data_IF_721689742593
#
_entry.id   IF_721689742593
#
_cell.length_a   1.000
_cell.length_b   1.000
_cell.length_c   1.000
_cell.angle_alpha   90.00
_cell.angle_beta   90.00
_cell.angle_gamma   90.00
#
_symmetry.space_group_name_H-M   'P 1'
#
loop_
_entity.id
_entity.type
_entity.pdbx_description
1 polymer ?
#
# COMPACT_ATOMS: atom_id res chain seq x y z
N UNK A 1 -9.38 10.83 -3.22
CA UNK A 1 -10.56 10.59 -4.39
C UNK A 1 -10.22 10.73 -5.58
N UNK A 2 -10.43 12.24 -6.61
CA UNK A 2 -10.35 12.26 -7.75
C UNK A 2 -8.99 11.11 -8.91
N UNK A 3 -8.33 10.90 -8.35
CA UNK A 3 -7.14 10.03 -8.81
C UNK A 3 -7.29 8.94 -9.01
N UNK A 4 -8.47 8.43 -7.48
CA UNK A 4 -8.55 6.62 -8.03
C UNK A 4 -10.11 6.74 -9.04
N UNK A 5 -10.51 7.23 -8.66
CA UNK A 5 -11.92 7.49 -9.54
C UNK A 5 -11.64 7.84 -11.02
N UNK A 6 -10.85 8.52 -11.21
CA UNK A 6 -9.93 8.39 -12.74
C UNK A 6 -9.52 6.77 -13.25
N UNK A 7 -8.65 6.79 -12.34
CA UNK A 7 -7.93 5.56 -12.52
C UNK A 7 -8.71 4.45 -13.08
N UNK A 8 -10.09 4.36 -12.09
CA UNK A 8 -10.71 3.43 -12.89
C UNK A 8 -11.47 3.28 -13.80
N UNK A 9 -11.94 4.59 -14.26
CA UNK A 9 -12.91 4.99 -15.51
C UNK A 9 -11.47 4.80 -16.64
N UNK A 10 -10.31 4.96 -16.39
CA UNK A 10 -9.34 4.66 -17.36
C UNK A 10 -8.81 3.61 -17.99
N UNK A 11 -8.51 2.54 -16.68
CA UNK A 11 -7.55 1.25 -16.85
C UNK A 11 -8.16 0.11 -16.16
N UNK A 12 -9.34 0.67 -15.56
CA UNK A 12 -9.74 -0.81 -14.74
C UNK A 12 -11.61 -1.50 -15.85
N UNK A 13 -11.53 -2.08 -16.70
CA UNK A 13 -12.27 -2.76 -17.54
C UNK A 13 -13.45 -3.24 -16.74
N UNK A 14 -13.09 -3.83 -15.30
CA UNK A 14 -13.91 -4.45 -14.45
C UNK A 14 -14.76 -3.80 -13.76
N UNK A 15 -15.05 -2.34 -13.90
CA UNK A 15 -15.60 -1.66 -13.00
C UNK A 15 -16.62 -0.99 -14.17
N UNK A 16 -17.93 -0.73 -14.28
CA UNK A 16 -18.37 0.52 -14.74
C UNK A 16 -18.37 1.81 -14.45
N UNK A 17 -18.21 2.64 -15.38
CA UNK A 17 -17.65 4.10 -15.43
C UNK A 17 -18.92 4.67 -13.95
N UNK A 18 -20.18 4.81 -14.39
CA UNK A 18 -21.31 4.63 -12.99
C UNK A 18 -20.82 4.10 -11.90
N UNK A 19 -20.25 2.86 -11.55
CA UNK A 19 -19.95 2.49 -10.42
C UNK A 19 -18.81 3.37 -9.62
N UNK A 20 -17.84 3.55 -10.82
CA UNK A 20 -16.08 4.25 -10.06
C UNK A 20 -17.04 5.39 -9.83
N UNK A 21 -17.78 6.13 -10.35
CA UNK A 21 -18.12 7.59 -10.14
C UNK A 21 -19.05 7.77 -9.01
N UNK A 22 -19.81 6.60 -8.99
CA UNK A 22 -20.62 6.41 -7.37
C UNK A 22 -19.59 6.64 -6.17
N UNK A 23 -18.59 5.33 -6.20
CA UNK A 23 -17.89 4.98 -5.24
C UNK A 23 -16.97 6.21 -4.98
N UNK A 24 -16.43 7.09 -5.89
CA UNK A 24 -15.54 7.89 -5.84
C UNK A 24 -16.41 9.68 -5.01
N UNK A 25 -17.46 9.17 -5.34
CA UNK A 25 -18.90 10.55 -4.87
C UNK A 25 -18.85 10.27 -3.17
N UNK A 26 -18.93 9.06 -3.00
CA UNK A 26 -19.12 8.86 -1.37
C UNK A 26 -17.65 8.94 -0.72
N UNK A 27 -16.72 8.29 -1.57
CA UNK A 27 -15.36 8.76 -0.48
C UNK A 27 -15.49 9.91 -0.31
N UNK A 28 -15.70 10.91 -1.27
CA UNK A 28 -15.60 12.52 -0.80
C UNK A 28 -17.13 13.08 -0.11
N UNK A 29 -18.00 12.01 0.32
CA UNK A 29 -18.95 12.59 1.03
C UNK A 29 -18.50 12.30 2.45
N UNK A 30 -17.36 11.26 2.47
CA UNK A 30 -16.78 10.83 4.07
C UNK A 30 -15.61 11.62 4.40
N UNK A 31 -14.96 11.56 3.66
CA UNK A 31 -13.38 12.38 3.50
C UNK A 31 -13.21 13.65 3.50
N UNK A 32 -14.60 14.55 3.34
CA UNK A 32 -14.51 15.79 2.75
C UNK A 32 -15.44 16.87 3.16
N UNK A 33 -15.86 17.92 2.67
CA UNK A 33 -16.58 18.76 2.72
C UNK A 33 -17.98 18.84 1.99
N UNK A 34 -19.52 18.89 2.38
CA UNK A 34 -20.36 18.92 1.91
C UNK A 34 -20.48 19.44 -0.18
N UNK A 35 -19.59 20.50 -0.66
CA UNK A 35 -19.18 20.26 -1.47
C UNK A 35 -19.04 19.34 -2.65
N UNK A 36 -17.87 18.84 -1.66
CA UNK A 36 -17.14 17.45 -2.74
C UNK A 36 -17.68 16.49 -3.56
N UNK A 37 -18.93 15.96 -2.73
CA UNK A 37 -19.69 14.75 -3.80
C UNK A 37 -20.19 15.72 -4.92
N UNK A 38 -20.36 16.61 -4.96
CA UNK A 38 -21.02 17.12 -6.13
C UNK A 38 -20.01 17.93 -7.31
N UNK A 39 -18.59 18.51 -6.45
CA UNK A 39 -17.53 18.50 -7.72
C UNK A 39 -17.06 16.90 -8.01
N UNK A 40 -16.70 15.99 -7.24
CA UNK A 40 -16.30 15.30 -7.53
C UNK A 40 -17.13 14.39 -8.70
N UNK A 41 -18.53 14.48 -8.81
CA UNK A 41 -19.90 13.62 -10.13
C UNK A 41 -19.65 14.94 -11.05
N UNK A 42 -19.47 15.97 -10.94
CA UNK A 42 -19.06 16.74 -11.88
C UNK A 42 -17.79 16.61 -13.00
N UNK A 43 -17.01 16.62 -11.88
CA UNK A 43 -15.44 16.13 -12.95
C UNK A 43 -15.66 15.13 -13.63
N UNK A 44 -15.87 13.80 -12.56
CA UNK A 44 -15.54 12.30 -13.24
C UNK A 44 -16.52 12.21 -14.29
N UNK A 45 -17.96 12.66 -14.10
CA UNK A 45 -19.25 12.48 -15.53
C UNK A 45 -18.79 13.05 -16.72
N UNK A 46 -17.83 14.25 -16.10
CA UNK A 46 -17.41 14.74 -17.95
C UNK A 46 -16.10 14.39 -18.37
N UNK A 47 -15.25 13.59 -17.57
CA UNK A 47 -14.52 12.83 -18.21
C UNK A 47 -14.68 11.59 -18.94
N UNK A 48 -15.84 10.63 -18.24
CA UNK A 48 -16.60 9.11 -18.49
C UNK A 48 -17.26 9.85 -20.12
N UNK A 49 -17.84 10.91 -20.46
CA UNK A 49 -18.48 11.25 -21.33
C UNK A 49 -17.39 11.34 -22.70
N UNK A 50 -15.99 11.57 -22.35
CA UNK A 50 -14.98 11.19 -23.45
C UNK A 50 -14.05 9.91 -22.96
N UNK A 51 -14.29 9.39 -22.10
CA UNK A 51 -13.55 8.14 -21.69
C UNK A 51 -13.16 7.20 -22.68
N UNK A 52 -14.38 7.02 -23.94
CA UNK A 52 -14.38 6.02 -24.95
C UNK A 52 -13.48 6.18 -25.68
N UNK A 53 -13.01 7.78 -26.12
CA UNK A 53 -12.22 7.98 -26.85
C UNK A 53 -10.50 8.37 -26.91
N UNK A 54 -10.51 8.28 -25.50
CA UNK A 54 -9.25 7.73 -24.27
C UNK A 54 -8.71 6.73 -24.25
N UNK A 55 -9.35 5.73 -23.48
CA UNK A 55 -9.05 4.33 -23.38
C UNK A 55 -8.71 3.78 -24.68
N UNK A 56 -8.95 3.57 -26.04
CA UNK A 56 -8.14 2.92 -26.98
C UNK A 56 -6.52 3.17 -26.50
N UNK A 57 -6.23 4.78 -26.86
CA UNK A 57 -4.99 5.49 -26.19
C UNK A 57 -4.03 4.97 -25.13
N UNK A 58 -4.48 4.90 -24.04
CA UNK A 58 -3.98 4.06 -22.88
C UNK A 58 -3.07 2.68 -23.20
N UNK A 59 -2.19 2.48 -22.51
CA UNK A 59 -1.50 1.02 -22.33
C UNK A 59 -2.25 1.01 -21.38
N UNK A 60 -2.48 -0.29 -21.28
CA UNK A 60 -3.18 -1.54 -20.03
C UNK A 60 -1.84 -0.40 -18.75
N UNK A 61 -2.43 0.00 -17.62
CA UNK A 61 -2.00 -0.37 -16.35
C UNK A 61 -1.09 -1.43 -15.89
N UNK A 62 0.53 -1.53 -16.03
CA UNK A 62 1.38 -2.69 -16.09
C UNK A 62 0.95 -3.38 -14.63
N UNK A 63 1.09 -4.82 -14.86
CA UNK A 63 0.43 -5.50 -13.77
C UNK A 63 1.56 -5.05 -12.33
N UNK A 64 0.85 -4.89 -11.52
CA UNK A 64 1.36 -4.61 -10.07
C UNK A 64 2.34 -6.04 -10.08
N UNK A 65 3.34 -6.03 -10.39
CA UNK A 65 4.51 -6.60 -9.84
C UNK A 65 4.23 -6.40 -8.37
N UNK A 66 3.88 -7.70 -7.71
CA UNK A 66 3.56 -8.62 -6.53
C UNK A 66 5.44 -8.92 -6.45
N UNK A 67 6.12 -7.89 -5.77
CA UNK A 67 7.56 -8.30 -5.23
C UNK A 67 7.55 -9.51 -4.45
N UNK A 68 8.01 -10.58 -5.27
CA UNK A 68 8.13 -11.80 -4.08
C UNK A 68 9.02 -11.80 -3.27
N UNK A 69 9.63 -10.62 -2.68
CA UNK A 69 11.15 -10.60 -2.46
C UNK A 69 11.25 -9.97 -1.19
N UNK A 70 10.01 -10.08 -0.29
CA UNK A 70 9.91 -9.59 1.23
C UNK A 70 9.87 -11.26 2.15
N UNK A 71 10.72 -11.87 1.75
CA UNK A 71 10.70 -13.55 2.55
C UNK A 71 12.24 -12.67 3.62
N UNK A 72 12.04 -12.45 4.90
CA UNK A 72 13.20 -12.27 5.68
C UNK A 72 14.06 -13.79 5.91
N UNK A 73 15.29 -13.78 4.92
CA UNK A 73 16.07 -15.19 5.50
C UNK A 73 15.81 -15.35 6.56
N UNK A 74 15.12 -16.32 7.02
CA UNK A 74 15.00 -17.19 8.12
C UNK A 74 16.29 -18.12 8.60
N UNK A 75 17.54 -17.10 8.56
CA UNK A 75 19.18 -17.76 8.98
C UNK A 75 19.28 -18.00 10.04
N UNK A 76 18.34 -18.47 10.85
CA UNK A 76 18.06 -19.07 12.26
C UNK A 76 19.38 -20.17 12.51
N UNK A 77 20.80 -19.95 12.67
CA UNK A 77 21.51 -21.13 13.31
C UNK A 77 23.10 -20.54 12.95
N UNK A 78 23.52 -20.47 14.91
CA UNK A 78 25.34 -20.79 15.21
C UNK A 78 25.05 -19.36 16.40
N UNK A 79 25.20 -19.70 17.46
CA UNK A 79 26.03 -20.29 18.62
C UNK A 79 26.88 -19.49 19.10
N UNK A 80 27.20 -18.44 19.84
CA UNK A 80 27.17 -19.43 21.19
C UNK A 80 26.84 -18.31 22.20
N UNK A 81 26.29 -18.95 23.33
CA UNK A 81 26.10 -17.94 24.90
C UNK A 81 27.53 -18.33 25.59
N UNK A 82 28.41 -17.89 25.82
CA UNK A 82 29.41 -18.54 27.18
C UNK A 82 28.72 -18.64 28.61
N UNK A 83 28.01 -19.75 28.62
CA UNK A 83 27.84 -19.75 30.15
C UNK A 83 28.40 -19.63 31.30
N UNK A 84 27.64 -18.58 32.38
CA UNK A 84 28.12 -19.10 33.83
C UNK A 84 28.28 -20.10 34.17
N UNK A 85 30.25 -20.10 34.23
CA UNK A 85 30.40 -21.24 35.16
C UNK A 85 30.99 -20.94 36.00
N UNK A 86 29.91 -20.82 37.46
CA UNK A 86 30.46 -20.15 39.15
C UNK A 86 31.62 -21.27 39.52
N UNK A 87 32.26 -20.61 40.53
CA UNK A 87 33.59 -21.52 41.78
C UNK A 87 34.62 -22.19 41.05
N UNK A 88 35.83 -21.85 41.39
CA UNK A 88 35.76 -21.73 43.26
C UNK A 88 37.10 -20.69 43.70
N UNK A 89 37.05 -20.57 44.99
CA UNK A 89 38.24 -19.81 45.58
C UNK A 89 39.02 -20.40 45.96
N UNK A 90 40.12 -20.12 46.65
CA UNK A 90 41.42 -21.00 47.92
C UNK A 90 42.63 -19.90 47.27
N UNK A 91 42.69 -19.16 49.07
CA UNK A 91 44.01 -19.15 49.15
C UNK A 91 44.76 -18.00 48.95
N UNK A 92 45.12 -16.93 49.56
CA UNK A 92 46.18 -16.86 50.45
C UNK A 92 47.38 -16.20 49.86
N UNK A 93 47.87 -15.16 49.77
CA UNK A 93 49.24 -14.98 50.78
C UNK A 93 49.18 -13.49 50.54
N UNK A 94 49.74 -13.03 51.82
CA UNK A 94 49.99 -11.41 52.16
C UNK A 94 51.31 -11.68 52.09
N UNK A 95 52.39 -10.09 51.69
CA UNK A 95 53.66 -9.17 52.03
C UNK A 95 53.91 -8.78 50.56
N UNK A 96 53.96 -7.12 51.03
CA UNK A 96 54.81 -6.57 52.27
C UNK A 96 54.83 -5.13 51.81
#
# INVERSE_FOLDING_TARGET
>A
VLRIGLYELLWVEEIDDPVAITEAVELARTLSTDDSPRFVNGVLGRISDIAEYIRPGLKPAAPVRESEDDEPDADERGLDEPGDEVLEADQSEAHG
#
